data_IF_958091170226
#
_entry.id   IF_958091170226
#
_cell.length_a   1.000
_cell.length_b   1.000
_cell.length_c   1.000
_cell.angle_alpha   90.00
_cell.angle_beta   90.00
_cell.angle_gamma   90.00
#
_symmetry.space_group_name_H-M   'P 1'
#
loop_
_entity.id
_entity.type
_entity.pdbx_description
1 polymer ?
#
# COMPACT_ATOMS: atom_id res chain seq x y z
N UNK A 1 -4.18 -3.20 24.70
CA UNK A 1 -4.93 -3.96 22.99
C UNK A 1 -3.61 -2.90 22.62
N UNK A 2 -2.90 -3.25 21.90
CA UNK A 2 -1.57 -1.90 20.75
C UNK A 2 -2.47 -1.37 19.51
N UNK A 3 -2.77 -0.71 19.58
CA UNK A 3 -2.89 0.17 18.38
C UNK A 3 -2.50 -0.34 17.07
N UNK A 4 -3.09 -0.14 16.21
CA UNK A 4 -2.90 -0.57 14.36
C UNK A 4 -2.15 0.49 14.02
N UNK A 5 -2.73 1.58 14.49
CA UNK A 5 -2.57 3.24 13.73
C UNK A 5 -2.73 3.64 14.92
N UNK A 6 -1.84 4.62 15.38
CA UNK A 6 -2.33 5.87 16.22
C UNK A 6 -1.95 7.01 15.80
N UNK A 7 -2.77 8.33 15.67
CA UNK A 7 -2.79 9.59 15.03
C UNK A 7 -3.11 10.92 16.82
N UNK A 8 -1.85 11.88 17.41
CA UNK A 8 -1.94 11.93 18.02
C UNK A 8 -1.20 13.76 17.50
N UNK A 9 -2.54 14.42 17.57
CA UNK A 9 -2.37 15.77 17.58
C UNK A 9 -1.69 16.32 16.47
N UNK A 10 -2.66 14.99 15.42
CA UNK A 10 -2.01 15.32 13.59
C UNK A 10 -2.61 16.92 13.04
N UNK A 11 -1.31 17.44 12.91
CA UNK A 11 -1.82 19.27 12.03
C UNK A 11 -1.03 19.18 10.97
N UNK A 12 -1.81 19.64 9.65
CA UNK A 12 -1.26 19.84 8.38
C UNK A 12 -1.73 21.30 7.83
N UNK A 13 -0.37 22.01 7.64
CA UNK A 13 -0.74 23.40 6.74
C UNK A 13 0.06 23.56 5.79
N UNK A 14 -1.11 23.57 4.41
CA UNK A 14 -0.19 24.42 3.10
C UNK A 14 -0.11 26.07 3.35
N UNK A 15 0.74 26.34 3.73
CA UNK A 15 1.46 28.00 3.72
C UNK A 15 0.39 28.38 4.88
N UNK A 16 -0.09 29.40 4.94
CA UNK A 16 -1.05 29.70 5.90
C UNK A 16 -2.37 29.19 5.92
N UNK A 17 -2.59 28.01 5.03
CA UNK A 17 -4.13 27.59 5.33
C UNK A 17 -3.93 26.17 5.79
N UNK A 18 -4.34 25.92 7.15
CA UNK A 18 -4.27 24.88 8.37
C UNK A 18 -5.56 23.90 7.44
N UNK A 19 -5.34 22.88 6.58
CA UNK A 19 -6.29 21.77 6.60
C UNK A 19 -6.37 20.61 7.45
N UNK A 20 -5.87 20.25 8.09
CA UNK A 20 -5.71 19.20 9.38
C UNK A 20 -5.43 19.84 10.58
N UNK A 21 -6.19 19.56 11.83
CA UNK A 21 -6.78 21.14 12.73
C UNK A 21 -6.56 19.76 14.09
N UNK A 22 -5.17 19.19 14.47
CA UNK A 22 -5.42 18.39 15.73
C UNK A 22 -5.95 17.06 15.82
N UNK A 23 -6.15 16.13 14.94
CA UNK A 23 -6.87 15.21 14.18
C UNK A 23 -6.22 14.00 15.21
N UNK A 24 -6.65 13.13 16.56
CA UNK A 24 -6.61 12.11 17.11
C UNK A 24 -7.23 11.08 16.56
N UNK A 25 -6.58 10.04 16.48
CA UNK A 25 -7.59 8.68 16.21
C UNK A 25 -6.52 7.68 16.76
N UNK A 26 -7.14 6.08 16.91
CA UNK A 26 -6.99 5.25 17.28
C UNK A 26 -7.81 4.48 16.66
N UNK A 27 -7.11 3.30 15.97
CA UNK A 27 -7.27 2.41 15.37
C UNK A 27 -6.81 1.21 15.59
N UNK A 28 -7.59 -0.18 16.39
CA UNK A 28 -7.08 -1.83 16.78
C UNK A 28 -6.31 -2.44 15.72
N UNK A 29 -5.88 -3.66 15.70
CA UNK A 29 -5.92 -4.51 14.64
C UNK A 29 -7.18 -4.99 14.82
N UNK A 30 -7.49 -5.24 13.20
CA UNK A 30 -8.68 -5.83 12.73
C UNK A 30 -9.53 -4.80 12.17
N UNK A 31 -9.85 -3.63 13.32
CA UNK A 31 -10.50 -2.77 12.67
C UNK A 31 -11.11 -2.37 11.61
N UNK A 32 -11.91 -2.02 11.49
CA UNK A 32 -12.51 -1.26 9.75
C UNK A 32 -12.82 0.19 10.31
N UNK A 33 -12.56 1.13 9.92
CA UNK A 33 -12.64 2.93 9.82
C UNK A 33 -12.82 3.31 8.19
N UNK A 34 -14.34 3.92 8.69
CA UNK A 34 -14.47 5.17 7.58
C UNK A 34 -14.39 6.29 7.95
N UNK A 35 -13.33 7.39 6.80
CA UNK A 35 -13.51 8.84 6.79
C UNK A 35 -14.84 9.12 6.07
N UNK A 36 -15.20 9.67 6.78
CA UNK A 36 -16.45 10.30 5.90
C UNK A 36 -16.54 11.75 6.24
N UNK A 37 -17.30 12.38 4.92
CA UNK A 37 -16.82 13.98 4.74
C UNK A 37 -17.24 14.87 3.72
N UNK A 38 -17.79 15.69 3.31
CA UNK A 38 -17.52 16.99 2.20
C UNK A 38 -16.20 16.56 1.09
N UNK A 39 -15.87 17.18 -0.35
CA UNK A 39 -15.16 17.49 -0.71
C UNK A 39 -14.83 18.82 -0.09
N UNK A 40 -13.45 18.35 0.15
CA UNK A 40 -12.35 19.28 0.77
C UNK A 40 -12.12 19.54 2.27
N UNK A 41 -12.89 18.29 2.25
CA UNK A 41 -12.68 17.96 4.16
C UNK A 41 -11.28 18.01 4.80
N UNK A 42 -10.32 17.49 3.80
CA UNK A 42 -9.24 17.02 4.11
C UNK A 42 -8.65 15.43 3.94
N UNK A 43 -9.84 14.58 3.96
CA UNK A 43 -10.07 13.05 3.94
C UNK A 43 -8.12 13.09 2.89
N UNK A 44 -8.26 12.90 1.63
CA UNK A 44 -7.10 12.66 1.05
C UNK A 44 -6.08 12.97 1.40
N UNK A 45 -5.41 14.21 2.14
CA UNK A 45 -4.78 14.86 2.58
C UNK A 45 -4.51 14.03 3.89
N UNK A 46 -5.27 13.74 4.88
CA UNK A 46 -4.53 12.45 6.26
C UNK A 46 -4.71 11.29 5.81
N UNK A 47 -5.20 10.52 4.63
CA UNK A 47 -4.19 9.26 4.24
C UNK A 47 -2.62 9.86 3.47
N UNK A 48 -2.71 11.07 2.74
CA UNK A 48 -1.48 10.99 2.01
C UNK A 48 -0.18 11.78 3.56
N UNK A 49 -0.89 12.02 4.67
CA UNK A 49 -0.06 12.35 5.86
C UNK A 49 0.26 10.57 6.45
N UNK A 50 -0.36 9.90 6.68
CA UNK A 50 -0.58 8.42 7.32
C UNK A 50 0.37 7.71 6.30
N UNK A 51 0.30 8.19 5.19
CA UNK A 51 1.45 6.73 4.22
C UNK A 51 2.68 7.72 4.23
N UNK A 52 2.75 8.65 4.56
CA UNK A 52 4.06 9.40 4.39
C UNK A 52 4.44 10.09 3.01
N UNK A 53 3.47 10.21 2.27
CA UNK A 53 3.31 10.88 1.01
C UNK A 53 3.77 12.44 0.91
N UNK A 54 2.61 13.28 2.27
CA UNK A 54 2.96 14.36 2.97
C UNK A 54 3.83 14.67 4.45
N UNK A 55 4.92 15.33 4.97
CA UNK A 55 4.80 15.63 5.96
C UNK A 55 3.97 16.39 6.69
N UNK A 56 4.15 15.86 8.40
CA UNK A 56 3.03 16.55 9.10
C UNK A 56 3.48 18.05 9.21
N UNK A 57 2.51 19.19 9.58
CA UNK A 57 3.05 20.15 10.05
C UNK A 57 3.09 20.45 11.92
N UNK A 58 2.74 19.26 12.62
CA UNK A 58 2.71 19.03 13.90
C UNK A 58 1.98 18.07 14.19
N UNK A 59 2.42 17.28 15.70
CA UNK A 59 1.55 15.65 16.17
C UNK A 59 2.71 14.66 15.94
N UNK A 60 2.25 13.74 15.67
CA UNK A 60 2.56 12.43 15.85
C UNK A 60 1.61 10.93 14.56
N UNK A 61 2.11 10.17 13.56
CA UNK A 61 1.53 8.96 13.77
C UNK A 61 2.28 7.95 13.79
N UNK A 62 1.95 6.92 14.51
CA UNK A 62 2.32 5.84 14.52
C UNK A 62 2.00 4.62 14.81
N UNK A 63 2.39 3.23 13.91
CA UNK A 63 2.17 2.72 13.49
C UNK A 63 2.91 0.92 14.40
N UNK A 64 1.56 0.68 15.25
CA UNK A 64 2.01 -0.66 16.20
C UNK A 64 3.36 -0.17 17.37
N UNK A 65 2.66 0.78 17.71
CA UNK A 65 3.63 1.20 18.67
C UNK A 65 4.98 2.15 18.41
N UNK A 66 5.12 2.09 17.16
CA UNK A 66 6.62 2.61 16.36
C UNK A 66 6.00 3.70 15.48
N UNK A 67 6.80 5.34 15.88
CA UNK A 67 6.58 6.41 15.19
C UNK A 67 6.99 6.25 13.83
N UNK A 68 6.16 6.60 12.95
CA UNK A 68 6.73 6.35 11.82
C UNK A 68 6.57 7.72 10.36
N UNK A 69 6.17 9.00 11.75
CA UNK A 69 5.80 10.59 11.09
C UNK A 69 7.39 10.90 11.09
N UNK A 70 7.84 11.35 9.39
CA UNK A 70 8.84 11.82 8.80
C UNK A 70 9.10 10.78 8.67
N UNK A 71 8.97 9.02 8.32
CA UNK A 71 9.34 8.06 7.07
C UNK A 71 8.70 8.82 5.74
N UNK A 72 9.89 8.41 4.99
CA UNK A 72 9.47 8.10 3.90
C UNK A 72 7.99 6.73 3.02
N UNK A 73 7.63 6.96 1.95
CA UNK A 73 6.54 5.87 2.03
C UNK A 73 7.05 4.97 1.75
N UNK A 74 7.85 4.62 1.20
CA UNK A 74 8.30 3.13 1.22
C UNK A 74 8.91 2.43 2.25
N UNK A 75 9.34 3.16 3.38
CA UNK A 75 9.94 2.91 4.72
C UNK A 75 8.32 2.17 5.57
N UNK A 76 7.44 3.54 5.34
CA UNK A 76 6.20 2.87 6.18
C UNK A 76 5.35 1.69 5.52
N UNK A 77 5.60 1.73 4.22
CA UNK A 77 5.10 0.50 3.86
C UNK A 77 5.67 -1.08 4.13
N UNK A 78 6.89 -0.73 4.14
CA UNK A 78 7.66 -2.18 5.17
C UNK A 78 7.32 -2.22 6.23
N UNK A 79 6.29 -1.16 6.99
CA UNK A 79 6.27 -1.33 8.48
C UNK A 79 5.18 -2.26 8.03
N UNK A 80 4.35 -2.58 7.25
CA UNK A 80 2.94 -3.35 7.19
C UNK A 80 1.80 -2.27 6.76
N UNK A 81 2.05 -0.89 6.04
CA UNK A 81 1.06 -0.20 6.19
C UNK A 81 0.95 -0.10 4.53
N UNK A 82 0.10 -0.58 3.98
CA UNK A 82 -0.07 -0.43 2.61
C UNK A 82 -1.41 -0.10 2.03
N UNK A 83 -1.02 1.16 0.50
CA UNK A 83 -2.83 1.95 0.41
C UNK A 83 -2.86 1.57 -1.12
N UNK A 84 -4.06 1.71 -1.04
CA UNK A 84 -4.69 0.93 -2.82
C UNK A 84 -4.78 2.54 -2.99
N UNK A 85 -4.51 2.50 -4.31
CA UNK A 85 -4.38 4.33 -5.06
C UNK A 85 -5.66 4.20 -5.78
N UNK A 86 -6.61 5.05 -6.27
CA UNK A 86 -7.46 6.13 -7.05
C UNK A 86 -7.37 5.29 -8.55
N UNK A 87 -5.89 5.99 -8.85
CA UNK A 87 -5.61 5.62 -9.68
C UNK A 87 -4.42 4.38 -10.07
N UNK A 88 -4.68 3.68 -10.76
CA UNK A 88 -4.05 2.08 -11.17
C UNK A 88 -2.85 2.18 -11.60
N UNK A 89 -2.18 1.72 -10.25
CA UNK A 89 -0.71 1.72 -10.12
C UNK A 89 -0.40 0.31 -10.69
N UNK A 90 -0.31 -0.09 -11.79
CA UNK A 90 0.05 -1.33 -12.25
C UNK A 90 1.43 -1.04 -13.73
N UNK A 91 2.11 -2.20 -14.20
CA UNK A 91 3.03 -1.96 -15.19
C UNK A 91 2.20 -2.47 -16.32
N UNK A 92 1.52 -1.72 -17.42
CA UNK A 92 0.52 -1.58 -18.24
C UNK A 92 1.17 -3.11 -19.50
N UNK A 93 2.53 -2.91 -19.66
CA UNK A 93 3.48 -3.66 -20.54
C UNK A 93 4.06 -4.93 -20.10
N UNK A 94 3.70 -5.43 -18.55
CA UNK A 94 4.09 -6.41 -18.15
C UNK A 94 2.84 -7.16 -18.19
N UNK A 95 3.40 -8.64 -17.99
CA UNK A 95 1.82 -9.48 -17.72
C UNK A 95 1.51 -9.70 -16.30
N UNK A 96 0.04 -9.82 -16.13
CA UNK A 96 -0.54 -10.13 -14.98
C UNK A 96 0.04 -10.77 -13.86
N UNK A 97 1.00 -11.74 -13.82
CA UNK A 97 1.93 -12.38 -13.58
C UNK A 97 3.10 -11.63 -13.14
N UNK A 98 3.79 -11.08 -13.99
CA UNK A 98 5.31 -10.11 -13.62
C UNK A 98 4.82 -9.47 -12.67
N UNK A 99 4.07 -8.21 -12.95
CA UNK A 99 3.29 -7.72 -11.65
C UNK A 99 2.79 -8.12 -10.71
N UNK A 100 2.45 -9.19 -10.31
CA UNK A 100 2.43 -9.61 -8.81
C UNK A 100 3.67 -10.29 -8.50
N UNK A 101 4.37 -11.41 -9.53
CA UNK A 101 5.73 -10.95 -9.08
C UNK A 101 6.84 -10.19 -8.65
N UNK A 102 6.45 -8.71 -9.17
CA UNK A 102 7.63 -8.03 -8.61
C UNK A 102 7.45 -7.50 -7.38
N UNK A 103 5.72 -7.41 -6.27
CA UNK A 103 6.01 -7.36 -5.34
C UNK A 103 6.27 -8.58 -4.31
N UNK A 104 6.24 -9.89 -4.53
CA UNK A 104 6.48 -11.27 -4.10
C UNK A 104 7.81 -11.14 -3.93
N UNK A 105 8.81 -10.53 -4.94
CA UNK A 105 10.41 -10.54 -5.34
C UNK A 105 10.81 -9.80 -4.06
N UNK A 106 10.02 -8.58 -3.66
CA UNK A 106 10.22 -7.44 -2.79
C UNK A 106 9.75 -7.94 -1.23
N UNK A 107 9.40 -8.56 -1.06
CA UNK A 107 8.52 -9.32 0.06
C UNK A 107 9.44 -10.38 0.89
N UNK A 108 9.59 -11.47 -0.40
CA UNK A 108 10.62 -12.22 0.25
C UNK A 108 12.38 -11.87 -0.02
N UNK A 109 12.74 -10.52 -0.11
CA UNK A 109 13.71 -10.18 0.07
C UNK A 109 14.69 -10.22 -0.71
N UNK A 110 14.55 -10.95 -1.86
CA UNK A 110 15.25 -10.58 -3.13
C UNK A 110 15.25 -9.60 -4.01
N UNK A 111 15.80 -8.51 -3.16
CA UNK A 111 16.83 -7.21 -3.71
C UNK A 111 17.64 -7.24 -4.16
N UNK A 112 17.62 -6.50 -5.64
CA UNK A 112 18.99 -6.13 -6.51
C UNK A 112 20.22 -7.83 -6.62
N UNK A 113 19.38 -8.44 -6.53
CA UNK A 113 19.93 -10.30 -6.65
C UNK A 113 19.76 -10.52 -8.40
N UNK A 114 21.04 -9.90 -9.21
CA UNK A 114 21.79 -10.19 -9.93
C UNK A 114 22.20 -12.06 -10.31
N UNK A 115 22.37 -12.52 -9.56
CA UNK A 115 22.35 -13.80 -9.30
C UNK A 115 21.70 -14.58 -9.52
N UNK A 116 20.34 -15.10 -9.39
CA UNK A 116 18.93 -15.26 -9.31
C UNK A 116 18.54 -15.34 -10.97
N UNK A 117 18.03 -16.20 -11.23
CA UNK A 117 17.16 -16.75 -12.88
C UNK A 117 16.36 -16.36 -12.19
N UNK A 118 15.28 -15.43 -12.08
CA UNK A 118 13.87 -15.14 -11.51
C UNK A 118 12.92 -16.24 -11.32
N UNK A 119 13.36 -17.02 -12.98
CA UNK A 119 11.85 -17.97 -13.37
C UNK A 119 12.34 -19.38 -12.82
N UNK A 120 13.54 -19.38 -11.98
CA UNK A 120 13.80 -20.63 -10.97
C UNK A 120 13.60 -20.29 -9.51
N UNK A 121 13.10 -19.18 -8.77
CA UNK A 121 12.55 -19.61 -7.72
C UNK A 121 11.45 -19.65 -7.70
N UNK A 122 11.62 -20.86 -6.84
CA UNK A 122 10.23 -21.92 -6.61
C UNK A 122 9.15 -21.36 -5.76
N UNK A 123 9.55 -20.67 -4.69
CA UNK A 123 8.82 -19.74 -3.68
C UNK A 123 8.63 -18.83 -4.46
N UNK A 124 9.11 -17.71 -4.74
CA UNK A 124 8.53 -16.35 -5.85
C UNK A 124 7.05 -17.25 -6.61
N UNK A 125 7.72 -18.46 -7.14
CA UNK A 125 6.94 -18.19 -8.08
C UNK A 125 5.30 -19.15 -7.50
N UNK A 126 5.52 -19.69 -6.51
CA UNK A 126 4.39 -20.48 -5.92
C UNK A 126 3.52 -19.87 -5.05
N UNK A 127 3.98 -18.53 -4.58
CA UNK A 127 3.56 -17.73 -4.01
C UNK A 127 2.19 -16.50 -4.91
N UNK A 128 3.25 -16.03 -6.36
CA UNK A 128 2.75 -15.42 -7.07
C UNK A 128 1.62 -16.14 -7.68
N UNK A 129 1.54 -18.20 -7.90
CA UNK A 129 0.18 -18.58 -8.54
C UNK A 129 -0.69 -18.33 -7.27
N UNK A 130 -0.85 -18.54 -5.96
CA UNK A 130 -1.03 -18.81 -4.83
C UNK A 130 -1.99 -17.17 -4.79
N UNK A 131 -1.38 -15.77 -5.03
CA UNK A 131 -2.04 -14.88 -5.04
C UNK A 131 -2.64 -14.57 -6.38
N UNK A 132 -2.56 -15.15 -7.38
CA UNK A 132 -3.39 -14.67 -8.41
C UNK A 132 -4.85 -15.57 -8.39
N UNK A 133 -4.52 -16.80 -7.56
CA UNK A 133 -5.61 -17.79 -7.42
C UNK A 133 -6.37 -16.54 -6.31
N UNK A 134 -6.29 -16.25 -5.25
CA UNK A 134 -6.90 -15.46 -4.44
C UNK A 134 -7.83 -13.89 -4.90
N UNK A 135 -7.22 -13.63 -5.98
CA UNK A 135 -7.62 -12.54 -6.65
C UNK A 135 -8.58 -12.52 -7.71
N UNK A 136 -8.53 -14.02 -8.22
CA UNK A 136 -9.20 -14.51 -9.45
C UNK A 136 -8.47 -14.55 -10.96
N UNK A 137 -6.93 -14.24 -11.13
CA UNK A 137 -6.46 -13.56 -12.38
C UNK A 137 -6.02 -14.71 -12.89
N UNK A 138 -5.88 -16.02 -12.58
CA UNK A 138 -5.15 -17.14 -12.92
C UNK A 138 -5.20 -17.54 -14.46
N UNK A 139 -6.32 -17.14 -15.19
CA UNK A 139 -6.64 -17.85 -16.30
C UNK A 139 -5.77 -16.25 -17.42
N UNK A 140 -5.67 -15.24 -16.75
CA UNK A 140 -5.31 -13.93 -17.03
C UNK A 140 -3.74 -13.75 -17.03
N UNK A 141 -2.96 -14.71 -16.49
CA UNK A 141 -1.58 -14.53 -15.96
C UNK A 141 -0.50 -13.99 -17.13
N UNK A 142 -0.95 -14.49 -18.00
CA UNK A 142 0.24 -14.46 -19.07
C UNK A 142 0.05 -13.21 -19.87
N UNK A 143 -1.29 -12.49 -19.84
CA UNK A 143 -1.52 -11.10 -21.11
C UNK A 143 -1.28 -9.97 -19.91
N UNK A 144 -0.85 -9.19 -20.66
CA UNK A 144 -0.33 -7.28 -20.52
C UNK A 144 -1.37 -6.71 -19.61
N UNK A 145 -1.02 -6.29 -18.47
CA UNK A 145 -2.01 -5.96 -17.33
C UNK A 145 -3.06 -4.62 -17.78
N UNK A 146 -2.24 -3.90 -19.02
CA UNK A 146 -2.98 -3.06 -19.72
C UNK A 146 -4.30 -3.14 -20.87
N UNK A 147 -4.22 -4.61 -20.56
CA UNK A 147 -5.82 -4.78 -21.70
C UNK A 147 -6.48 -5.38 -21.01
N UNK A 148 -6.41 -5.62 -19.16
CA UNK A 148 -7.43 -5.97 -18.59
C UNK A 148 -8.36 -4.90 -18.07
N UNK A 149 -9.69 -5.56 -18.18
CA UNK A 149 -10.84 -4.21 -17.60
C UNK A 149 -10.50 -4.12 -17.02
N UNK A 150 -11.26 -2.68 -16.45
CA UNK A 150 -10.94 -1.95 -14.81
C UNK A 150 -11.56 -2.60 -13.82
N UNK A 151 -12.23 -3.70 -13.29
CA UNK A 151 -12.55 -4.44 -12.54
C UNK A 151 -11.37 -5.40 -12.51
N UNK A 152 -10.81 -5.97 -13.16
CA UNK A 152 -9.05 -6.77 -13.52
C UNK A 152 -8.33 -6.23 -12.90
N UNK A 153 -8.15 -5.16 -13.45
CA UNK A 153 -6.67 -3.70 -12.81
C UNK A 153 -7.45 -3.77 -11.53
N UNK A 154 -8.28 -3.99 -11.19
CA UNK A 154 -8.49 -3.17 -9.48
C UNK A 154 -7.92 -4.63 -8.55
N UNK A 155 -8.74 -5.97 -9.16
CA UNK A 155 -7.93 -7.15 -8.48
C UNK A 155 -6.35 -7.10 -8.10
N UNK A 156 -6.59 -6.71 -9.66
CA UNK A 156 -4.42 -7.04 -9.92
C UNK A 156 -3.62 -5.79 -8.97
N UNK A 157 -4.06 -4.47 -8.67
CA UNK A 157 -3.97 -3.92 -7.55
C UNK A 157 -4.12 -4.07 -6.09
N UNK A 158 -5.22 -5.18 -5.71
CA UNK A 158 -4.90 -5.85 -4.49
C UNK A 158 -4.21 -6.85 -4.27
N UNK A 159 -4.16 -7.63 -5.29
CA UNK A 159 -3.05 -8.63 -5.70
C UNK A 159 -1.45 -7.90 -5.46
N UNK A 160 -1.05 -6.99 -6.05
CA UNK A 160 0.24 -6.08 -5.89
C UNK A 160 0.19 -5.79 -4.21
N UNK A 161 -0.59 -5.62 -3.57
CA UNK A 161 -0.80 -4.97 -2.12
C UNK A 161 -0.26 -5.84 -1.65
N UNK A 162 -1.10 -7.15 -1.26
CA UNK A 162 -1.03 -8.55 -1.15
C UNK A 162 0.09 -9.32 -1.27
N UNK A 163 1.18 -8.73 -2.42
CA UNK A 163 2.22 -9.56 -2.47
C UNK A 163 3.33 -8.80 -1.78
N UNK A 164 3.08 -7.29 -1.88
CA UNK A 164 4.00 -6.50 -1.08
C UNK A 164 4.02 -6.98 0.62
N UNK A 165 3.70 -7.37 1.03
CA UNK A 165 3.10 -7.97 2.59
C UNK A 165 2.56 -6.92 3.30
N UNK A 166 1.75 -6.56 3.01
CA UNK A 166 0.04 -6.38 3.44
C UNK A 166 -0.47 -7.06 3.79
N UNK A 167 -0.49 -7.16 5.49
CA UNK A 167 -1.74 -8.00 6.10
C UNK A 167 -2.63 -7.62 6.58
#
# INVERSE_FOLDING_TARGET
MSAAIELRDVRKNFGPTEIIRGVNLSIADGERHAVIGPNGAGKSTLFNLITGKYSLSGGEISLRDEVVSGLAPFQINRKGLSRSFQVTNIFPRMSVYENIRCGVLWSLGYKYSFWHIVDNLKDVNERTAEILEEIGLQARAQIPAGVLTYAEQRALEIGITIAGGAN
#
